data_IF_924985020575
#
_entry.id   IF_924985020575
#
_cell.length_a   1.000
_cell.length_b   1.000
_cell.length_c   1.000
_cell.angle_alpha   90.00
_cell.angle_beta   90.00
_cell.angle_gamma   90.00
#
_symmetry.space_group_name_H-M   'P 1'
#
loop_
_entity.id
_entity.type
_entity.pdbx_description
1 polymer ?
#
# COMPACT_ATOMS: atom_id res chain seq x y z
N UNK A 1 -12.44 -56.36 32.91
CA UNK A 1 -12.02 -54.76 32.81
C UNK A 1 -11.10 -55.32 31.75
N UNK A 2 -11.62 -55.18 30.57
CA UNK A 2 -10.12 -55.07 29.21
C UNK A 2 -10.22 -53.44 29.02
N UNK A 3 -8.85 -53.12 29.29
CA UNK A 3 -8.74 -52.08 28.43
C UNK A 3 -8.07 -52.27 26.66
N UNK A 4 -8.81 -51.75 25.98
CA UNK A 4 -8.40 -51.50 24.53
C UNK A 4 -7.78 -50.48 24.35
N UNK A 5 -5.92 -50.64 24.38
CA UNK A 5 -5.43 -50.00 23.82
C UNK A 5 -5.20 -49.60 21.99
N UNK A 6 -6.10 -48.36 21.54
CA UNK A 6 -5.79 -48.15 20.24
C UNK A 6 -4.78 -47.10 20.15
N UNK A 7 -3.57 -48.22 19.12
CA UNK A 7 -2.76 -47.60 18.86
C UNK A 7 -3.15 -46.26 17.54
N UNK A 8 -3.08 -45.21 17.42
CA UNK A 8 -3.20 -44.47 16.67
C UNK A 8 -1.49 -43.95 15.45
N UNK A 9 -1.29 -45.07 14.63
CA UNK A 9 -0.41 -44.77 13.83
C UNK A 9 -0.78 -43.29 13.18
N UNK A 10 0.22 -41.87 13.30
CA UNK A 10 -0.08 -40.89 12.52
C UNK A 10 0.94 -41.35 11.13
N UNK A 11 0.14 -41.38 10.61
CA UNK A 11 0.19 -41.69 8.62
C UNK A 11 0.87 -40.53 8.51
N UNK A 12 2.21 -39.79 8.83
CA UNK A 12 2.39 -38.22 7.89
C UNK A 12 2.50 -38.53 6.92
N UNK A 13 1.55 -37.50 6.01
CA UNK A 13 1.33 -37.48 4.42
C UNK A 13 2.71 -36.75 4.15
N UNK A 14 3.74 -36.93 3.33
CA UNK A 14 4.51 -36.50 2.53
C UNK A 14 4.48 -34.60 2.71
N UNK A 15 4.52 -33.58 3.27
CA UNK A 15 4.48 -32.35 2.35
C UNK A 15 5.12 -32.16 1.81
N UNK A 16 4.42 -32.25 0.20
CA UNK A 16 5.39 -31.84 -1.00
C UNK A 16 5.23 -30.63 -1.34
N UNK A 17 6.34 -30.27 -1.02
CA UNK A 17 6.89 -28.70 -1.76
C UNK A 17 6.48 -28.54 -2.58
N UNK A 18 5.44 -27.96 -3.02
CA UNK A 18 4.97 -27.24 -4.39
C UNK A 18 5.91 -26.04 -4.68
N UNK A 19 6.92 -26.68 -5.67
CA UNK A 19 8.19 -26.08 -6.43
C UNK A 19 6.98 -24.88 -7.09
N UNK A 20 7.37 -23.73 -6.90
CA UNK A 20 6.70 -22.47 -7.77
C UNK A 20 8.13 -22.38 -8.90
N UNK A 21 7.86 -23.18 -9.91
CA UNK A 21 8.77 -23.26 -11.34
C UNK A 21 8.26 -21.76 -12.21
N UNK A 22 8.06 -20.67 -11.72
CA UNK A 22 8.27 -19.93 -12.31
C UNK A 22 9.13 -18.55 -11.92
N UNK A 23 10.28 -19.14 -13.23
CA UNK A 23 11.63 -18.11 -13.29
C UNK A 23 10.84 -17.04 -14.05
N UNK A 24 10.47 -15.64 -14.20
CA UNK A 24 10.29 -14.52 -15.27
C UNK A 24 11.33 -14.16 -15.36
N UNK A 25 12.38 -14.59 -16.67
CA UNK A 25 13.40 -13.66 -17.13
C UNK A 25 13.27 -11.96 -17.52
N UNK A 26 12.93 -11.30 -16.97
CA UNK A 26 12.75 -10.21 -17.60
C UNK A 26 13.62 -9.32 -16.87
N UNK A 27 14.69 -8.61 -17.84
CA UNK A 27 15.91 -7.94 -16.93
C UNK A 27 15.76 -6.84 -15.99
N UNK A 28 15.42 -7.24 -15.36
CA UNK A 28 14.78 -6.36 -14.46
C UNK A 28 15.27 -6.76 -12.67
N UNK A 29 16.24 -6.25 -12.35
CA UNK A 29 17.24 -6.33 -11.13
C UNK A 29 16.42 -7.67 -9.89
N UNK A 30 17.86 -8.27 -9.90
CA UNK A 30 17.60 -9.61 -9.39
C UNK A 30 17.33 -9.74 -8.18
N UNK A 31 17.57 -8.13 -7.59
CA UNK A 31 16.73 -7.70 -6.29
C UNK A 31 15.86 -7.85 -5.45
N UNK A 32 14.70 -7.56 -6.79
CA UNK A 32 13.70 -7.28 -6.80
C UNK A 32 12.72 -8.38 -7.12
N UNK A 33 13.33 -9.49 -7.94
CA UNK A 33 12.93 -10.67 -7.63
C UNK A 33 12.73 -11.16 -6.47
N UNK A 34 13.75 -11.60 -5.95
CA UNK A 34 14.02 -12.16 -4.77
C UNK A 34 12.89 -12.07 -3.12
N UNK A 35 12.46 -10.15 -3.36
CA UNK A 35 11.26 -9.98 -2.59
C UNK A 35 10.04 -10.73 -2.68
N UNK A 36 10.14 -10.90 -4.20
CA UNK A 36 9.13 -11.55 -4.37
C UNK A 36 8.48 -12.93 -4.40
N UNK A 37 9.73 -13.31 -4.23
CA UNK A 37 9.80 -15.05 -3.88
C UNK A 37 9.32 -15.47 -2.61
N UNK A 38 9.12 -14.85 -1.70
CA UNK A 38 8.64 -14.90 -0.32
C UNK A 38 7.16 -14.79 -0.42
N UNK A 39 6.28 -15.05 -1.27
CA UNK A 39 5.18 -14.96 -1.54
C UNK A 39 4.31 -16.19 -0.62
N UNK A 40 3.38 -15.51 0.15
CA UNK A 40 2.84 -17.00 0.91
C UNK A 40 2.25 -17.95 0.18
N UNK A 41 2.17 -18.94 0.64
CA UNK A 41 1.27 -20.37 0.01
C UNK A 41 -0.06 -19.58 -0.41
N UNK A 42 -0.70 -20.18 -1.50
CA UNK A 42 -1.86 -19.78 -2.66
C UNK A 42 -2.97 -20.43 -1.18
N UNK A 43 -3.61 -19.15 -0.77
CA UNK A 43 -4.81 -19.19 0.56
C UNK A 43 -5.65 -20.12 -0.18
N UNK A 44 -6.25 -20.58 -1.15
CA UNK A 44 -7.27 -21.82 -0.95
C UNK A 44 -6.33 -23.01 -1.54
N UNK A 45 -7.02 -24.22 -0.75
CA UNK A 45 -6.22 -25.23 -1.08
C UNK A 45 -7.33 -25.68 -2.57
N UNK A 46 -6.53 -26.98 -2.71
CA UNK A 46 -7.18 -27.99 -4.38
C UNK A 46 -8.35 -27.98 -4.00
N UNK A 47 -8.78 -28.88 -2.64
CA UNK A 47 -9.89 -28.78 -2.10
C UNK A 47 -11.12 -28.20 -2.11
N UNK A 48 -10.45 -27.07 -1.76
CA UNK A 48 -11.34 -25.97 -1.71
C UNK A 48 -12.14 -25.37 -3.07
N UNK A 49 -11.35 -25.53 -3.86
CA UNK A 49 -11.24 -24.74 -5.34
C UNK A 49 -12.33 -25.61 -6.20
N UNK A 50 -11.84 -27.01 -5.66
CA UNK A 50 -12.96 -28.03 -6.08
C UNK A 50 -14.27 -28.05 -5.63
N UNK A 51 -14.37 -27.50 -4.75
CA UNK A 51 -15.86 -27.46 -4.06
C UNK A 51 -16.63 -26.38 -4.68
N UNK A 52 -15.88 -24.97 -4.87
CA UNK A 52 -16.04 -23.44 -5.53
C UNK A 52 -16.84 -23.94 -7.09
N UNK A 53 -15.75 -24.48 -7.81
CA UNK A 53 -16.01 -24.94 -8.49
C UNK A 53 -17.57 -25.66 -8.90
N UNK A 54 -17.30 -26.76 -8.13
CA UNK A 54 -19.06 -27.67 -8.06
C UNK A 54 -20.12 -26.54 -7.99
N UNK A 55 -19.84 -25.45 -7.36
CA UNK A 55 -21.09 -24.68 -6.53
C UNK A 55 -21.18 -23.77 -7.86
N UNK A 56 -20.80 -23.43 -8.80
CA UNK A 56 -21.34 -22.95 -10.13
C UNK A 56 -20.64 -21.57 -9.77
N UNK A 57 -21.33 -20.48 -10.93
CA UNK A 57 -21.30 -19.02 -10.25
C UNK A 57 -22.31 -18.39 -9.59
N UNK A 58 -21.63 -17.51 -8.76
CA UNK A 58 -22.93 -16.87 -7.77
C UNK A 58 -22.33 -15.48 -7.91
N UNK A 59 -22.62 -14.59 -6.84
CA UNK A 59 -22.33 -13.37 -6.41
C UNK A 59 -20.72 -12.89 -6.16
N UNK A 60 -19.79 -13.99 -5.44
CA UNK A 60 -18.71 -14.50 -5.30
C UNK A 60 -17.57 -14.95 -6.21
N UNK A 61 -17.81 -15.72 -6.89
CA UNK A 61 -17.79 -16.83 -7.72
C UNK A 61 -17.82 -16.20 -9.28
N UNK A 62 -16.93 -16.17 -10.23
CA UNK A 62 -16.99 -16.43 -11.93
C UNK A 62 -15.99 -17.40 -12.50
N UNK A 63 -16.39 -17.88 -13.24
CA UNK A 63 -16.16 -19.04 -14.11
C UNK A 63 -15.25 -18.64 -15.49
N UNK A 64 -14.31 -18.65 -16.04
CA UNK A 64 -13.84 -18.60 -16.95
C UNK A 64 -13.04 -19.41 -17.60
N UNK A 65 -13.57 -19.98 -19.05
CA UNK A 65 -12.70 -21.01 -20.22
C UNK A 65 -11.14 -20.43 -20.19
N UNK A 66 -11.21 -19.12 -20.29
CA UNK A 66 -10.00 -18.20 -21.21
C UNK A 66 -10.15 -16.95 -21.04
N UNK A 67 -8.62 -16.18 -20.65
CA UNK A 67 -8.93 -14.66 -21.15
C UNK A 67 -9.19 -14.46 -22.94
N UNK A 68 -10.59 -14.51 -23.01
CA UNK A 68 -10.92 -13.55 -24.04
C UNK A 68 -11.21 -12.38 -24.62
N UNK A 69 -11.77 -11.45 -23.62
CA UNK A 69 -11.74 -10.10 -23.87
C UNK A 69 -11.37 -9.44 -22.57
N UNK A 70 -10.52 -8.34 -22.62
CA UNK A 70 -9.80 -7.85 -21.42
C UNK A 70 -11.26 -6.92 -21.18
N UNK A 71 -11.51 -6.13 -22.06
CA UNK A 71 -12.99 -5.27 -21.46
C UNK A 71 -14.08 -6.14 -20.15
N UNK A 72 -14.59 -7.44 -21.18
CA UNK A 72 -15.43 -7.77 -20.03
C UNK A 72 -14.91 -8.25 -19.34
N UNK A 73 -13.57 -8.77 -18.54
CA UNK A 73 -12.84 -9.02 -17.57
C UNK A 73 -12.43 -8.01 -16.79
N UNK A 74 -12.38 -7.05 -17.15
CA UNK A 74 -12.14 -5.59 -16.39
C UNK A 74 -13.66 -5.43 -15.58
N UNK A 75 -14.57 -5.40 -16.18
CA UNK A 75 -15.96 -5.21 -16.25
C UNK A 75 -16.74 -5.99 -14.78
N UNK A 76 -16.17 -7.43 -15.29
CA UNK A 76 -16.14 -8.38 -14.03
C UNK A 76 -15.28 -8.11 -12.50
N UNK A 77 -13.98 -7.77 -12.67
CA UNK A 77 -13.54 -7.58 -11.58
C UNK A 77 -13.67 -6.44 -11.07
N UNK A 78 -14.53 -5.48 -11.82
CA UNK A 78 -15.14 -3.99 -11.26
C UNK A 78 -16.33 -4.66 -10.18
N UNK A 79 -16.97 -4.98 -10.93
CA UNK A 79 -18.54 -5.68 -10.36
C UNK A 79 -17.58 -6.63 -9.17
N UNK A 80 -17.29 -7.66 -8.94
CA UNK A 80 -16.79 -7.95 -8.20
C UNK A 80 -16.08 -7.29 -6.50
N UNK A 81 -15.02 -6.26 -6.75
CA UNK A 81 -14.28 -5.57 -6.32
C UNK A 81 -15.53 -4.01 -5.93
N UNK A 82 -16.77 -3.84 -6.02
CA UNK A 82 -17.63 -3.12 -5.91
C UNK A 82 -18.88 -3.35 -4.90
N UNK A 83 -18.94 -4.60 -5.22
CA UNK A 83 -19.99 -5.63 -4.34
C UNK A 83 -19.52 -6.07 -2.75
N UNK A 84 -18.77 -7.42 -2.79
CA UNK A 84 -18.03 -7.59 -1.61
C UNK A 84 -17.20 -8.14 -1.75
N UNK A 85 -16.17 -8.10 -3.31
CA UNK A 85 -15.32 -9.08 -3.46
C UNK A 85 -15.34 -9.95 -3.93
N UNK A 86 -14.75 -11.32 -4.17
CA UNK A 86 -14.70 -12.28 -4.89
C UNK A 86 -13.55 -12.68 -5.47
N UNK A 87 -13.71 -14.20 -6.44
CA UNK A 87 -12.93 -14.74 -6.98
C UNK A 87 -13.30 -15.29 -8.33
N UNK A 88 -12.08 -14.70 -9.48
CA UNK A 88 -12.51 -15.17 -10.69
C UNK A 88 -11.51 -16.29 -11.12
N UNK A 89 -12.17 -17.37 -11.68
CA UNK A 89 -11.09 -18.79 -12.15
C UNK A 89 -11.40 -18.92 -13.46
N UNK A 90 -10.28 -19.27 -13.81
CA UNK A 90 -9.71 -19.25 -15.95
C UNK A 90 -9.09 -20.50 -15.66
N UNK A 91 -9.60 -21.11 -17.00
CA UNK A 91 -9.66 -22.62 -16.80
C UNK A 91 -10.09 -23.25 -16.82
N UNK A 92 -11.83 -22.94 -16.95
CA UNK A 92 -12.81 -23.83 -15.95
C UNK A 92 -13.98 -23.37 -17.20
N UNK A 93 -14.76 -24.60 -17.50
CA UNK A 93 -15.80 -24.73 -18.66
C UNK A 93 -17.03 -24.29 -17.87
N UNK A 94 -18.13 -23.79 -18.67
CA UNK A 94 -19.52 -23.84 -18.23
C UNK A 94 -20.00 -24.80 -17.64
N UNK A 95 -19.59 -26.31 -18.66
CA UNK A 95 -20.12 -27.78 -17.30
C UNK A 95 -19.30 -27.79 -15.80
N UNK A 96 -18.58 -26.88 -15.35
CA UNK A 96 -18.03 -26.76 -14.27
C UNK A 96 -17.18 -28.06 -14.20
N UNK A 97 -16.17 -27.93 -15.78
CA UNK A 97 -14.74 -28.72 -15.76
C UNK A 97 -13.84 -28.18 -16.34
N UNK A 98 -12.73 -28.42 -15.20
CA UNK A 98 -11.68 -28.21 -15.07
C UNK A 98 -10.83 -28.40 -17.11
N UNK A 99 -10.37 -27.59 -17.72
CA UNK A 99 -10.00 -27.88 -19.05
C UNK A 99 -8.76 -27.42 -18.53
N UNK A 100 -8.32 -26.31 -18.32
CA UNK A 100 -7.08 -26.45 -17.82
C UNK A 100 -6.57 -25.00 -18.99
N UNK A 101 -5.14 -24.31 -18.76
CA UNK A 101 -5.20 -23.47 -19.92
C UNK A 101 -4.18 -23.29 -19.97
N UNK A 102 -3.22 -23.04 -21.52
CA UNK A 102 -2.46 -23.30 -22.20
C UNK A 102 -0.97 -22.51 -22.39
N UNK A 103 -1.35 -21.40 -21.65
CA UNK A 103 -0.63 -20.32 -20.95
C UNK A 103 -0.73 -19.51 -19.54
N UNK A 104 -0.65 -20.38 -18.42
CA UNK A 104 -1.38 -19.67 -17.59
C UNK A 104 -0.53 -18.63 -17.05
N UNK A 105 0.90 -18.38 -17.65
CA UNK A 105 1.90 -17.14 -17.02
C UNK A 105 1.27 -15.78 -18.17
N UNK A 106 1.08 -15.86 -19.72
CA UNK A 106 0.16 -15.33 -19.94
C UNK A 106 -0.70 -14.31 -19.16
N UNK A 107 -1.51 -15.58 -19.37
CA UNK A 107 -2.92 -14.79 -18.21
C UNK A 107 -2.53 -14.17 -17.12
N UNK A 108 -1.61 -14.64 -15.94
CA UNK A 108 -1.44 -13.39 -15.13
C UNK A 108 -1.11 -12.33 -15.55
N UNK A 109 -0.34 -12.21 -16.41
CA UNK A 109 0.77 -11.09 -17.21
C UNK A 109 -0.52 -9.98 -17.65
N UNK A 110 -1.46 -10.77 -18.21
CA UNK A 110 -3.11 -9.75 -18.85
C UNK A 110 -3.57 -9.26 -17.89
N UNK A 111 -4.06 -10.39 -16.70
CA UNK A 111 -4.67 -9.77 -15.68
C UNK A 111 -4.18 -8.85 -14.74
N UNK A 112 -3.15 -8.62 -14.54
CA UNK A 112 -1.95 -7.70 -13.74
C UNK A 112 -2.08 -6.41 -14.77
N UNK A 113 -1.91 -6.49 -15.66
CA UNK A 113 -1.92 -5.64 -16.52
C UNK A 113 -3.87 -4.55 -16.57
N UNK A 114 -4.57 -5.45 -16.67
CA UNK A 114 -5.97 -5.16 -16.98
C UNK A 114 -6.51 -4.49 -15.25
N UNK A 115 -5.85 -4.95 -14.33
CA UNK A 115 -5.70 -4.72 -12.89
C UNK A 115 -5.37 -3.14 -12.55
N UNK A 116 -4.04 -2.92 -13.36
CA UNK A 116 -3.11 -1.69 -13.05
C UNK A 116 -3.66 -0.30 -14.67
N UNK A 117 -4.33 -0.92 -15.61
CA UNK A 117 -4.57 -0.09 -16.63
C UNK A 117 -5.92 0.02 -16.64
N UNK A 118 -6.54 -0.74 -16.84
CA UNK A 118 -8.08 -0.73 -17.06
C UNK A 118 -9.10 -0.64 -15.97
N UNK A 119 -8.49 -0.66 -14.82
CA UNK A 119 -9.37 -0.27 -14.04
C UNK A 119 -9.41 0.95 -12.73
N UNK A 120 -10.20 1.63 -12.16
CA UNK A 120 -9.53 2.87 -11.68
C UNK A 120 -10.57 2.88 -10.38
N UNK A 121 -9.80 3.25 -8.99
CA UNK A 121 -8.45 2.52 -9.14
C UNK A 121 -7.80 1.69 -9.08
N UNK A 122 -6.47 1.64 -9.98
CA UNK A 122 -5.86 0.17 -10.03
C UNK A 122 -6.12 -0.70 -8.45
N UNK A 123 -6.57 -2.12 -9.00
CA UNK A 123 -6.75 -3.06 -7.77
C UNK A 123 -5.11 -3.41 -7.72
N UNK A 124 -5.05 -4.20 -6.99
CA UNK A 124 -3.61 -5.02 -6.52
C UNK A 124 -4.05 -6.08 -6.74
N UNK A 125 -4.11 -7.28 -7.93
CA UNK A 125 -4.69 -8.82 -7.53
C UNK A 125 -3.82 -9.89 -7.12
N UNK A 126 -4.92 -10.47 -6.61
CA UNK A 126 -4.15 -11.50 -6.00
C UNK A 126 -3.90 -12.91 -7.27
N UNK A 127 -3.17 -13.12 -7.50
CA UNK A 127 -3.20 -14.04 -8.47
C UNK A 127 -2.23 -15.22 -8.25
N UNK A 128 -2.98 -16.42 -8.42
CA UNK A 128 -2.45 -17.42 -7.97
C UNK A 128 -2.43 -18.43 -9.17
N UNK A 129 -1.64 -19.23 -9.24
CA UNK A 129 -1.81 -20.99 -10.46
C UNK A 129 -1.74 -22.24 -9.36
N UNK A 130 -2.71 -23.03 -10.24
CA UNK A 130 -3.03 -24.32 -9.65
C UNK A 130 -2.89 -25.03 -10.20
N UNK A 131 -2.12 -26.21 -10.03
CA UNK A 131 -1.43 -27.50 -10.80
C UNK A 131 -2.70 -28.49 -10.48
N UNK A 132 -3.23 -29.16 -11.20
CA UNK A 132 -4.37 -30.43 -10.94
C UNK A 132 -3.05 -32.26 -11.78
N UNK A 133 -3.22 -33.13 -11.21
CA UNK A 133 -2.35 -34.55 -11.12
C UNK A 133 -2.45 -34.41 -12.45
N UNK A 134 -3.66 -34.24 -13.63
CA UNK A 134 -3.24 -34.71 -15.24
C UNK A 134 -2.62 -33.75 -15.74
N UNK A 135 -1.94 -32.59 -15.24
CA UNK A 135 -1.09 -31.59 -15.80
C UNK A 135 -1.50 -30.46 -16.13
N UNK A 136 -3.05 -30.25 -16.25
CA UNK A 136 -3.61 -29.12 -16.40
C UNK A 136 -3.63 -28.07 -14.84
N UNK A 137 -3.70 -26.79 -15.26
CA UNK A 137 -3.10 -25.94 -14.67
C UNK A 137 -4.05 -24.43 -15.32
N UNK A 138 -4.90 -23.67 -14.26
CA UNK A 138 -5.88 -22.84 -13.87
C UNK A 138 -5.37 -21.34 -12.84
N UNK A 139 -5.98 -20.27 -13.40
CA UNK A 139 -5.33 -18.81 -12.72
C UNK A 139 -6.46 -18.87 -11.79
N UNK A 140 -6.29 -18.31 -11.05
CA UNK A 140 -7.20 -17.88 -9.61
C UNK A 140 -6.95 -16.41 -9.20
N UNK A 141 -8.04 -15.61 -9.57
CA UNK A 141 -8.06 -13.86 -9.65
C UNK A 141 -8.68 -14.09 -8.06
N UNK A 142 -7.99 -13.20 -6.83
CA UNK A 142 -9.23 -13.04 -5.88
C UNK A 142 -9.15 -11.52 -6.05
N UNK A 143 -10.36 -11.01 -5.82
CA UNK A 143 -10.42 -9.49 -5.78
C UNK A 143 -11.45 -9.06 -4.37
N UNK A 144 -10.56 -7.84 -3.83
CA UNK A 144 -10.85 -7.09 -2.34
C UNK A 144 -11.95 -6.08 -2.92
N UNK A 145 -12.90 -6.86 -2.17
CA UNK A 145 -14.50 -5.91 -2.33
C UNK A 145 -14.33 -4.53 -1.09
N UNK A 146 -12.98 -4.17 -0.03
CA UNK A 146 -13.26 -3.49 0.97
C UNK A 146 -13.35 -2.16 0.81
N UNK A 147 -12.93 -1.51 -0.63
CA UNK A 147 -12.67 -0.06 -0.95
C UNK A 147 -13.38 0.20 -2.50
N UNK A 148 -14.57 0.01 -2.47
CA UNK A 148 -15.36 1.01 -3.63
C UNK A 148 -14.99 2.29 -3.53
N UNK A 149 -15.47 3.19 -4.60
CA UNK A 149 -16.07 2.43 -5.80
C UNK A 149 -14.94 2.59 -6.83
N UNK A 150 -14.59 1.19 -7.64
CA UNK A 150 -14.05 0.87 -8.69
C UNK A 150 -14.60 1.29 -10.07
N UNK A 151 -14.07 1.92 -11.13
CA UNK A 151 -14.62 1.91 -12.06
C UNK A 151 -13.90 1.04 -13.36
N UNK A 152 -14.30 1.01 -14.53
CA UNK A 152 -13.44 0.64 -15.68
C UNK A 152 -12.86 2.11 -16.00
N UNK A 153 -11.69 1.78 -17.01
CA UNK A 153 -11.25 3.63 -17.75
C UNK A 153 -11.89 4.27 -18.53
N UNK A 154 -13.12 3.66 -19.06
CA UNK A 154 -14.06 4.03 -19.80
C UNK A 154 -15.61 4.67 -18.76
N UNK A 155 -14.74 4.88 -17.59
CA UNK A 155 -16.18 5.60 -16.11
C UNK A 155 -16.80 5.21 -15.87
N UNK A 156 -17.35 3.74 -16.50
CA UNK A 156 -18.72 2.96 -16.02
C UNK A 156 -18.08 1.79 -14.67
N UNK A 157 -19.57 2.17 -14.23
CA UNK A 157 -19.35 1.35 -12.59
C UNK A 157 -20.13 0.14 -12.47
N UNK A 158 -19.73 -1.40 -12.49
CA UNK A 158 -20.44 -2.26 -12.18
C UNK A 158 -20.59 -2.98 -10.66
N UNK A 159 -22.20 -3.36 -10.63
CA UNK A 159 -21.85 -4.54 -9.86
C UNK A 159 -22.43 -6.02 -10.03
N UNK A 160 -22.40 -6.55 -8.72
CA UNK A 160 -22.74 -8.45 -9.12
C UNK A 160 -23.88 -8.20 -8.64
N UNK A 161 -25.12 -8.97 -8.89
CA UNK A 161 -26.19 -9.52 -8.61
C UNK A 161 -26.45 -10.56 -9.36
N UNK A 162 -26.12 -11.82 -7.79
CA UNK A 162 -26.05 -13.30 -8.38
C UNK A 162 -24.87 -13.30 -9.40
N UNK A 163 -24.92 -14.45 -10.09
CA UNK A 163 -24.32 -14.12 -11.40
C UNK A 163 -24.14 -13.43 -12.30
N UNK A 164 -24.72 -12.45 -12.09
CA UNK A 164 -24.45 -11.37 -13.12
C UNK A 164 -24.26 -9.97 -12.77
N UNK A 165 -23.29 -9.75 -13.82
CA UNK A 165 -22.55 -8.02 -13.76
C UNK A 165 -24.08 -7.34 -14.51
N UNK A 166 -24.11 -5.75 -13.32
CA UNK A 166 -24.95 -4.68 -13.59
C UNK A 166 -24.70 -3.51 -13.95
N UNK A 167 -24.30 -2.73 -15.04
CA UNK A 167 -23.77 -1.57 -15.18
C UNK A 167 -24.50 -0.60 -14.04
N UNK A 168 -24.02 0.28 -13.54
CA UNK A 168 -25.18 1.08 -12.54
C UNK A 168 -25.33 2.64 -13.70
N UNK A 169 -26.74 2.62 -13.61
CA UNK A 169 -27.16 3.81 -14.38
C UNK A 169 -26.52 4.95 -13.74
N UNK A 170 -26.26 5.98 -14.33
CA UNK A 170 -26.13 7.22 -13.97
C UNK A 170 -26.93 8.24 -13.16
N UNK A 171 -28.44 7.59 -13.56
CA UNK A 171 -29.19 8.34 -12.86
C UNK A 171 -29.45 7.36 -11.14
N UNK A 172 -29.01 6.31 -11.00
CA UNK A 172 -28.40 5.23 -9.27
C UNK A 172 -27.02 5.72 -8.63
N UNK A 173 -26.49 6.20 -9.51
CA UNK A 173 -24.95 6.21 -9.28
C UNK A 173 -24.97 7.26 -7.94
N UNK A 174 -25.54 8.63 -7.71
CA UNK A 174 -25.55 8.96 -6.71
C UNK A 174 -25.53 8.49 -5.28
N UNK A 175 -27.01 7.87 -5.87
CA UNK A 175 -27.90 7.42 -4.65
C UNK A 175 -26.62 5.86 -3.77
N UNK A 176 -25.71 5.39 -4.97
CA UNK A 176 -25.44 4.03 -4.69
C UNK A 176 -23.96 4.82 -4.03
N UNK A 177 -23.38 5.55 -4.37
CA UNK A 177 -21.52 6.61 -3.83
C UNK A 177 -22.38 6.68 -2.37
N UNK A 178 -23.35 7.81 -2.33
CA UNK A 178 -23.52 7.82 -0.65
C UNK A 178 -23.43 6.66 0.36
N UNK A 179 -24.24 5.54 -0.19
CA UNK A 179 -24.37 4.27 0.59
C UNK A 179 -23.31 3.43 0.79
N UNK A 180 -21.91 3.94 -0.42
CA UNK A 180 -20.67 2.93 0.21
C UNK A 180 -20.35 3.62 0.96
N UNK A 181 -19.85 5.11 1.75
CA UNK A 181 -19.31 6.00 2.68
C UNK A 181 -17.59 5.54 2.61
N UNK A 182 -16.72 5.89 1.47
CA UNK A 182 -15.19 5.41 1.31
C UNK A 182 -14.45 5.70 2.33
N UNK A 183 -14.39 4.26 2.47
CA UNK A 183 -13.40 4.22 3.80
C UNK A 183 -12.40 5.17 3.79
N UNK A 184 -12.21 6.10 3.13
CA UNK A 184 -11.24 7.35 2.89
C UNK A 184 -11.04 8.07 4.12
N UNK A 185 -10.50 7.42 5.53
CA UNK A 185 -10.53 8.03 6.96
C UNK A 185 -10.11 9.33 6.73
N UNK A 186 -8.81 9.69 6.05
CA UNK A 186 -8.42 11.11 5.21
C UNK A 186 -9.74 12.26 5.15
N UNK A 187 -10.65 11.97 4.89
CA UNK A 187 -11.33 12.80 3.70
C UNK A 187 -12.88 12.98 4.85
N UNK A 188 -12.67 12.30 6.17
CA UNK A 188 -13.50 12.60 7.66
C UNK A 188 -13.48 14.35 8.06
N UNK A 189 -14.60 14.62 8.05
CA UNK A 189 -14.32 16.20 8.45
C UNK A 189 -14.67 16.46 9.96
N UNK A 190 -13.67 17.24 10.79
CA UNK A 190 -13.46 17.65 11.99
C UNK A 190 -14.41 18.28 12.36
N UNK A 191 -15.31 18.15 13.07
CA UNK A 191 -16.28 19.19 13.45
C UNK A 191 -15.76 20.09 14.83
N UNK A 192 -15.01 19.51 15.58
CA UNK A 192 -13.81 20.87 16.07
C UNK A 192 -12.98 21.20 15.65
N UNK A 193 -12.68 21.30 14.16
CA UNK A 193 -11.72 21.95 13.50
C UNK A 193 -12.52 23.30 12.81
N UNK A 194 -11.70 24.62 12.67
CA UNK A 194 -12.12 25.46 11.67
C UNK A 194 -11.41 25.88 10.59
N UNK A 195 -11.62 26.86 9.90
CA UNK A 195 -10.63 27.46 8.97
C UNK A 195 -9.46 28.12 9.60
N UNK A 196 -9.68 28.51 10.93
CA UNK A 196 -8.36 29.19 11.53
C UNK A 196 -7.83 28.64 11.87
N UNK A 197 -7.67 27.18 12.14
CA UNK A 197 -6.55 25.99 12.43
C UNK A 197 -5.97 25.75 11.32
N UNK A 198 -5.99 26.30 9.95
CA UNK A 198 -5.00 26.01 8.93
C UNK A 198 -3.85 27.06 9.13
N UNK A 199 -2.69 26.84 8.93
CA UNK A 199 -1.72 27.51 8.63
C UNK A 199 -1.44 28.06 6.97
N UNK A 200 -1.88 29.70 6.99
CA UNK A 200 -2.16 30.19 6.35
C UNK A 200 -0.80 30.58 5.15
N UNK A 201 0.47 30.49 5.91
CA UNK A 201 1.81 30.86 5.22
C UNK A 201 2.51 29.46 4.26
N UNK A 202 1.39 28.21 5.00
CA UNK A 202 1.98 27.49 4.04
C UNK A 202 0.91 26.86 3.20
N UNK A 203 -0.25 27.35 3.20
CA UNK A 203 -1.67 27.29 2.20
C UNK A 203 -1.14 27.91 0.85
N UNK A 204 -0.73 29.15 1.32
CA UNK A 204 -0.03 30.40 0.67
C UNK A 204 1.05 30.28 -0.06
N UNK A 205 2.02 29.92 0.43
CA UNK A 205 3.06 28.96 -0.35
C UNK A 205 3.09 28.02 -1.05
N UNK A 206 1.87 26.65 -1.09
CA UNK A 206 1.49 25.78 -1.65
C UNK A 206 0.91 26.55 -2.73
N UNK A 207 -0.62 27.31 -2.70
CA UNK A 207 -0.94 28.18 -3.83
C UNK A 207 -0.24 28.77 -4.75
N UNK A 208 1.18 29.61 -3.98
CA UNK A 208 1.18 30.44 -5.38
C UNK A 208 2.37 29.79 -6.03
N UNK A 209 2.62 28.34 -5.75
CA UNK A 209 3.14 27.44 -7.17
C UNK A 209 2.54 26.95 -7.98
N UNK A 210 1.53 27.21 -7.91
CA UNK A 210 0.23 27.22 -8.90
C UNK A 210 0.08 28.06 -9.36
N UNK A 211 0.01 29.51 -9.54
CA UNK A 211 0.00 30.96 -10.20
C UNK A 211 0.61 30.76 -11.74
N UNK A 212 1.05 30.05 -11.72
CA UNK A 212 1.96 30.30 -13.23
C UNK A 212 1.15 29.75 -14.15
N UNK A 213 0.41 28.65 -13.75
CA UNK A 213 -0.28 27.64 -15.18
C UNK A 213 -2.02 27.72 -15.12
N UNK A 214 -2.64 28.15 -14.23
CA UNK A 214 -3.87 27.72 -14.13
C UNK A 214 -5.02 28.90 -13.76
N UNK A 215 -5.12 29.73 -12.97
CA UNK A 215 -5.26 30.54 -11.64
C UNK A 215 -5.97 32.40 -12.09
N UNK A 216 -4.70 32.87 -13.21
CA UNK A 216 -5.09 34.42 -13.34
C UNK A 216 -5.40 35.08 -12.04
N UNK A 217 -4.27 35.28 -11.00
CA UNK A 217 -4.02 36.37 -10.18
C UNK A 217 -4.83 36.50 -9.08
N UNK A 218 -5.89 35.76 -8.67
CA UNK A 218 -7.04 35.54 -7.40
C UNK A 218 -6.08 34.95 -6.02
N UNK A 219 -5.31 34.87 -4.95
CA UNK A 219 -5.28 34.24 -4.06
C UNK A 219 -6.46 33.98 -3.35
N UNK A 220 -7.56 34.33 -2.94
CA UNK A 220 -8.52 34.26 -2.13
C UNK A 220 -9.60 33.44 -3.25
N UNK A 221 -9.86 32.80 -3.97
CA UNK A 221 -10.09 32.03 -5.41
C UNK A 221 -9.49 30.52 -5.73
N UNK A 222 -7.57 30.85 -5.14
CA UNK A 222 -6.81 29.73 -4.94
C UNK A 222 -7.00 28.88 -4.04
N UNK A 223 -7.30 29.53 -2.49
CA UNK A 223 -7.52 28.95 -1.14
C UNK A 223 -8.65 28.31 -1.28
N UNK A 224 -9.96 28.99 -1.71
CA UNK A 224 -11.10 28.12 -2.25
C UNK A 224 -10.83 27.00 -2.71
N UNK A 225 -10.44 27.29 -3.84
CA UNK A 225 -10.20 25.98 -4.69
C UNK A 225 -9.35 24.85 -4.14
N UNK A 226 -8.17 24.86 -3.39
CA UNK A 226 -7.69 24.22 -2.85
C UNK A 226 -8.65 23.70 -1.64
N UNK A 227 -8.98 24.16 -0.95
CA UNK A 227 -10.29 23.78 0.26
C UNK A 227 -11.33 22.89 -0.24
N UNK A 228 -11.37 23.07 -1.80
CA UNK A 228 -12.99 22.63 -1.87
C UNK A 228 -12.51 21.39 -2.97
N UNK A 229 -12.18 22.23 -4.40
CA UNK A 229 -11.72 20.66 -5.12
C UNK A 229 -10.53 19.98 -4.93
N UNK A 230 -9.62 20.04 -3.64
CA UNK A 230 -8.93 18.66 -2.95
C UNK A 230 -9.25 18.11 -1.64
N UNK A 231 -10.83 18.28 -1.41
CA UNK A 231 -11.58 18.00 -0.60
C UNK A 231 -10.46 18.32 0.91
N UNK A 232 -10.37 19.18 1.08
CA UNK A 232 -9.17 19.59 2.65
C UNK A 232 -10.62 20.39 3.78
N UNK A 233 -11.02 20.37 2.56
CA UNK A 233 -12.66 20.60 3.60
C UNK A 233 -14.26 20.44 3.39
N UNK A 234 -15.12 19.98 3.92
CA UNK A 234 -16.32 19.71 3.69
C UNK A 234 -17.38 20.53 4.24
N UNK A 235 -18.63 21.24 3.54
CA UNK A 235 -19.44 22.31 3.91
C UNK A 235 -20.20 22.55 2.96
N UNK A 236 -21.42 22.99 3.98
CA UNK A 236 -22.47 24.11 2.77
C UNK A 236 -21.63 25.45 2.82
N UNK A 237 -22.40 26.02 1.94
CA UNK A 237 -21.66 28.26 1.49
C UNK A 237 -21.58 28.65 3.64
N UNK A 238 -22.06 27.62 4.35
CA UNK A 238 -22.23 28.64 6.08
C UNK A 238 -21.06 27.96 6.68
N UNK A 239 -20.78 26.46 6.32
CA UNK A 239 -20.02 26.37 7.23
C UNK A 239 -18.59 25.41 7.19
N UNK A 240 -17.48 25.26 7.27
CA UNK A 240 -16.51 25.12 6.68
C UNK A 240 -15.73 24.31 7.78
N UNK A 241 -15.79 23.10 7.32
CA UNK A 241 -15.50 21.92 8.26
C UNK A 241 -13.86 21.08 7.69
N UNK A 242 -12.59 21.92 8.08
CA UNK A 242 -11.71 21.12 7.57
C UNK A 242 -11.34 19.39 7.97
N UNK A 243 -11.20 18.80 6.79
CA UNK A 243 -10.93 17.15 6.90
C UNK A 243 -9.46 16.97 7.38
N UNK A 244 -9.50 15.67 7.94
CA UNK A 244 -8.16 15.16 8.25
C UNK A 244 -6.87 15.09 7.62
N UNK A 245 -7.20 14.87 6.04
CA UNK A 245 -6.13 15.41 5.48
C UNK A 245 -5.95 16.32 5.49
N UNK A 246 -6.85 18.01 5.24
CA UNK A 246 -6.54 19.00 5.63
C UNK A 246 -5.71 19.33 6.67
N UNK A 247 -6.56 18.95 7.43
CA UNK A 247 -5.40 19.09 9.04
C UNK A 247 -4.21 19.03 8.65
N UNK A 248 -3.78 17.53 8.21
CA UNK A 248 -2.54 17.12 8.51
C UNK A 248 -1.64 17.13 7.96
N UNK A 249 -2.41 17.95 6.14
CA UNK A 249 -1.18 18.85 5.60
C UNK A 249 -1.22 20.52 5.97
N UNK A 250 -1.61 21.16 6.52
CA UNK A 250 -2.06 22.42 6.46
C UNK A 250 -2.74 22.86 7.52
N UNK A 251 -2.52 21.88 8.27
CA UNK A 251 -3.13 22.16 9.94
C UNK A 251 -1.58 23.10 10.78
N UNK A 252 -1.70 24.37 11.80
CA UNK A 252 -1.30 25.01 12.43
C UNK A 252 -0.32 24.17 13.66
N UNK A 253 0.90 23.77 13.52
CA UNK A 253 1.22 22.79 14.50
C UNK A 253 1.33 22.64 15.71
N UNK A 254 0.68 23.64 16.27
CA UNK A 254 -0.18 23.53 17.59
C UNK A 254 -1.12 22.98 17.79
N UNK A 255 -1.99 23.14 16.69
CA UNK A 255 -3.44 22.54 16.75
C UNK A 255 -3.68 21.29 16.16
N UNK A 256 -2.59 20.45 15.16
CA UNK A 256 -2.36 19.64 14.88
C UNK A 256 -2.58 18.22 15.77
N UNK A 257 -1.86 18.41 17.13
CA UNK A 257 -2.00 17.97 18.10
C UNK A 257 -3.03 17.48 19.48
N UNK A 258 -3.74 18.92 19.12
CA UNK A 258 -5.41 19.27 19.79
C UNK A 258 -6.45 18.66 18.74
N UNK A 259 -6.25 18.71 17.65
CA UNK A 259 -7.48 17.88 16.91
C UNK A 259 -7.16 16.54 16.26
N UNK A 260 -6.17 16.08 16.08
CA UNK A 260 -5.64 14.48 15.80
C UNK A 260 -4.43 14.40 16.77
N UNK A 261 -4.54 13.95 18.59
CA UNK A 261 -3.66 13.79 19.15
C UNK A 261 -3.15 12.45 18.78
N UNK A 262 -3.39 11.65 18.14
CA UNK A 262 -2.98 10.04 17.63
C UNK A 262 -2.48 10.07 16.28
N UNK A 263 -2.29 11.32 15.71
CA UNK A 263 -1.53 11.74 14.43
C UNK A 263 0.49 11.59 14.65
N UNK A 264 0.42 11.71 16.04
CA UNK A 264 2.09 11.62 16.23
C UNK A 264 3.20 10.00 15.82
N UNK A 265 4.13 10.69 15.45
CA UNK A 265 5.26 10.01 15.16
C UNK A 265 6.15 9.77 16.95
N UNK A 266 6.61 8.19 16.70
CA UNK A 266 7.67 8.06 17.83
C UNK A 266 9.05 7.93 16.74
N UNK A 267 10.05 8.62 17.26
CA UNK A 267 11.25 8.11 17.02
C UNK A 267 12.18 7.85 17.94
N UNK A 268 12.93 6.70 17.69
CA UNK A 268 13.75 6.59 18.66
C UNK A 268 15.22 6.39 18.79
N UNK A 269 16.32 6.01 18.92
CA UNK A 269 17.92 5.81 18.98
C UNK A 269 17.76 4.84 19.95
N UNK A 270 18.31 3.35 19.37
CA UNK A 270 19.07 2.41 20.17
C UNK A 270 20.59 2.37 20.01
N UNK A 271 21.21 1.82 21.17
CA UNK A 271 22.78 1.52 20.93
C UNK A 271 23.13 0.27 20.82
N UNK A 272 23.11 -0.35 19.62
CA UNK A 272 22.86 -1.96 19.27
C UNK A 272 22.26 -2.06 17.96
N UNK A 273 21.89 -3.58 17.90
CA UNK A 273 21.20 -3.96 16.55
C UNK A 273 20.33 -4.52 16.22
N UNK A 274 20.01 -4.59 17.69
CA UNK A 274 18.20 -5.34 17.64
C UNK A 274 17.41 -4.73 18.40
N UNK A 275 16.20 -5.02 18.88
CA UNK A 275 15.21 -4.84 20.09
C UNK A 275 15.41 -4.67 20.97
N UNK A 276 16.42 -5.57 21.73
CA UNK A 276 17.04 -5.86 23.30
C UNK A 276 18.36 -4.65 23.37
N UNK A 277 18.37 -3.98 22.44
CA UNK A 277 19.48 -3.01 22.58
C UNK A 277 18.81 -1.62 23.34
N UNK A 278 19.66 -0.84 24.19
CA UNK A 278 19.56 0.48 25.16
C UNK A 278 18.82 1.36 24.19
N UNK A 279 17.77 1.86 25.01
CA UNK A 279 17.83 3.44 23.97
C UNK A 279 17.90 4.31 24.93
N UNK A 280 18.61 5.28 23.65
CA UNK A 280 19.58 6.36 23.82
C UNK A 280 19.10 7.94 23.68
N UNK A 281 17.84 7.78 23.05
CA UNK A 281 17.11 8.63 23.41
C UNK A 281 15.42 8.32 22.32
N UNK A 282 14.52 8.38 22.86
CA UNK A 282 13.21 8.81 22.47
C UNK A 282 12.59 10.39 22.64
N UNK A 283 11.92 10.49 20.95
CA UNK A 283 10.98 11.75 21.07
C UNK A 283 9.95 11.00 20.07
N UNK A 284 8.55 11.62 20.69
CA UNK A 284 7.36 11.99 19.94
C UNK A 284 7.42 13.37 18.94
N UNK A 285 7.14 13.23 18.32
CA UNK A 285 6.83 13.94 16.89
C UNK A 285 5.37 14.75 16.42
N UNK A 286 5.21 15.62 16.93
CA UNK A 286 3.77 16.31 16.51
C UNK A 286 4.12 17.70 15.56
N UNK A 287 2.92 17.56 14.73
CA UNK A 287 2.00 18.89 13.56
C UNK A 287 1.76 18.41 12.62
N UNK A 288 1.93 19.56 11.50
CA UNK A 288 1.58 19.03 10.20
C UNK A 288 2.66 18.14 9.96
N UNK A 289 2.03 17.46 8.23
CA UNK A 289 3.31 16.40 7.95
C UNK A 289 4.28 17.03 7.11
N UNK A 290 4.19 18.10 6.86
CA UNK A 290 5.66 18.44 6.30
C UNK A 290 6.81 19.15 7.31
N UNK A 291 6.36 19.53 8.47
CA UNK A 291 7.09 19.96 10.08
C UNK A 291 7.32 18.31 10.23
N UNK A 292 6.65 17.13 11.07
CA UNK A 292 7.19 15.73 10.81
C UNK A 292 8.17 15.45 9.90
N UNK A 293 7.89 15.35 8.28
CA UNK A 293 8.65 15.26 7.80
C UNK A 293 10.07 15.56 8.07
N UNK A 294 10.14 16.99 8.35
CA UNK A 294 11.70 17.64 8.36
C UNK A 294 12.11 17.11 9.93
N UNK A 295 11.14 17.01 10.67
CA UNK A 295 11.62 16.44 12.64
C UNK A 295 12.09 15.09 12.25
N UNK A 296 11.36 14.53 11.52
CA UNK A 296 12.23 13.04 11.01
C UNK A 296 13.64 12.68 10.63
N UNK A 297 13.80 13.47 9.03
CA UNK A 297 14.99 13.45 8.99
C UNK A 297 16.44 14.35 9.54
N UNK A 298 15.54 15.07 10.44
CA UNK A 298 16.54 16.16 11.07
C UNK A 298 17.00 15.05 12.39
N UNK A 299 16.39 14.30 13.12
CA UNK A 299 16.22 13.31 13.69
C UNK A 299 17.28 12.03 13.43
N UNK A 300 17.05 11.93 12.19
CA UNK A 300 18.20 10.59 11.56
C UNK A 300 18.94 11.47 11.46
N UNK A 301 19.27 12.39 10.64
CA UNK A 301 20.55 13.27 10.16
C UNK A 301 21.84 13.17 11.63
N UNK A 302 20.99 13.07 12.67
CA UNK A 302 21.79 13.11 14.16
C UNK A 302 22.02 12.16 14.47
N UNK A 303 22.18 10.86 14.15
CA UNK A 303 22.58 9.73 14.17
C UNK A 303 23.20 9.12 13.07
N UNK A 304 22.87 9.40 12.04
CA UNK A 304 23.43 8.76 10.41
C UNK A 304 24.18 9.87 9.74
N UNK A 305 24.64 9.05 9.02
CA UNK A 305 25.28 9.95 7.50
C UNK A 305 24.74 9.69 6.25
N UNK A 306 23.56 10.92 5.55
CA UNK A 306 23.14 10.92 4.51
C UNK A 306 23.46 11.13 3.01
N UNK A 307 24.46 10.25 2.71
CA UNK A 307 25.07 11.10 1.57
C UNK A 307 24.25 10.46 0.09
N UNK A 308 24.44 11.18 -1.00
CA UNK A 308 23.73 11.00 -2.43
C UNK A 308 24.22 9.48 -3.03
N UNK A 309 25.79 9.16 -2.71
CA UNK A 309 26.60 8.70 -3.41
C UNK A 309 27.33 7.69 -2.27
N UNK A 310 27.39 6.84 -2.49
CA UNK A 310 28.69 5.46 -1.75
C UNK A 310 29.76 6.34 -1.21
N UNK A 311 30.36 6.39 -0.14
CA UNK A 311 31.67 7.19 0.20
C UNK A 311 32.39 5.97 -0.17
N UNK A 312 33.29 6.73 -0.85
CA UNK A 312 34.36 6.03 -1.29
C UNK A 312 34.73 5.13 0.39
N UNK A 313 35.06 3.87 0.72
CA UNK A 313 35.53 3.63 1.73
C UNK A 313 36.74 4.23 2.52
N UNK A 314 36.85 4.71 3.96
CA UNK A 314 38.08 5.61 4.25
C UNK A 314 38.48 4.44 4.78
N UNK A 315 40.46 4.41 4.33
CA UNK A 315 40.70 3.73 4.52
C UNK A 315 40.98 3.45 6.39
N UNK A 316 40.61 2.03 6.67
CA UNK A 316 40.12 2.63 8.34
C UNK A 316 41.46 2.98 9.35
N UNK A 317 41.26 4.05 9.34
CA UNK A 317 42.16 4.71 10.77
C UNK A 317 41.77 4.07 12.20
N UNK A 318 42.29 2.63 12.24
CA UNK A 318 42.52 1.81 13.52
C UNK A 318 42.20 3.15 15.05
N UNK A 319 42.36 4.66 14.78
CA UNK A 319 42.49 5.39 16.04
C UNK A 319 41.98 6.61 16.02
N UNK A 320 40.48 5.93 15.46
CA UNK A 320 39.57 7.01 16.03
C UNK A 320 38.14 6.42 17.01
N UNK A 321 38.34 6.87 18.30
CA UNK A 321 37.18 6.44 19.19
C UNK A 321 35.63 6.88 18.95
N UNK A 322 35.61 7.80 17.59
CA UNK A 322 34.45 8.22 17.45
C UNK A 322 33.10 6.38 17.07
N UNK A 323 32.46 5.92 17.51
CA UNK A 323 31.85 5.13 16.45
C UNK A 323 31.70 5.55 15.17
N UNK A 324 32.12 5.03 13.94
CA UNK A 324 31.70 5.66 12.82
C UNK A 324 29.85 5.78 12.76
N UNK A 325 29.73 6.18 12.38
CA UNK A 325 27.95 6.82 12.31
C UNK A 325 27.47 5.68 10.81
N UNK A 326 26.80 4.77 10.92
CA UNK A 326 26.01 4.55 9.87
C UNK A 326 25.91 5.90 8.85
N UNK A 327 26.24 4.77 7.48
CA UNK A 327 25.70 5.90 6.12
C UNK A 327 24.43 5.51 5.72
N UNK A 328 23.48 6.12 5.18
CA UNK A 328 22.29 5.55 3.70
C UNK A 328 22.20 6.56 3.32
N UNK A 329 21.36 5.82 2.26
CA UNK A 329 21.44 6.89 0.50
C UNK A 329 20.45 7.65 0.84
N UNK A 330 20.73 8.57 1.01
CA UNK A 330 19.86 9.94 1.53
C UNK A 330 18.65 10.15 0.77
N UNK A 331 18.31 9.87 -1.14
CA UNK A 331 16.88 9.59 -1.24
C UNK A 331 16.03 8.58 -0.55
N UNK A 332 16.87 7.29 -0.49
CA UNK A 332 16.22 6.09 -0.17
C UNK A 332 15.08 6.62 1.31
N UNK A 333 16.15 7.06 2.67
CA UNK A 333 15.43 7.63 3.32
C UNK A 333 14.29 8.62 3.27
N UNK A 334 14.66 9.46 2.76
CA UNK A 334 13.17 10.21 2.15
C UNK A 334 12.25 10.06 1.59
N UNK A 335 12.53 9.21 0.64
CA UNK A 335 11.45 8.22 0.19
C UNK A 335 10.94 7.29 1.40
N UNK A 336 11.71 6.99 1.70
CA UNK A 336 10.93 5.90 2.88
C UNK A 336 9.77 6.67 3.79
N UNK A 337 10.64 7.58 4.57
CA UNK A 337 9.91 8.63 5.16
C UNK A 337 8.64 9.36 4.86
N UNK A 338 8.95 9.37 3.55
CA UNK A 338 7.79 10.50 2.93
C UNK A 338 6.49 9.11 2.38
N UNK A 339 6.93 7.83 2.43
CA UNK A 339 6.03 7.27 1.91
C UNK A 339 5.56 6.17 3.31
N UNK A 340 5.98 6.41 4.83
CA UNK A 340 5.77 5.87 5.89
C UNK A 340 4.82 7.28 6.18
N UNK A 341 4.39 8.72 5.90
CA UNK A 341 3.76 9.29 6.24
C UNK A 341 2.65 9.44 5.01
N UNK A 342 2.37 9.46 3.95
CA UNK A 342 1.74 9.39 3.21
C UNK A 342 0.82 8.00 3.27
N UNK A 343 1.46 6.80 3.38
CA UNK A 343 0.69 5.45 3.47
C UNK A 343 0.25 4.85 4.33
N UNK A 344 0.42 5.52 5.82
CA UNK A 344 -0.15 5.17 7.20
C UNK A 344 -1.74 5.15 7.24
N UNK A 345 -2.33 3.85 7.94
CA UNK A 345 -3.54 3.50 7.78
C UNK A 345 -4.34 4.65 9.25
N UNK A 346 -4.85 5.87 8.79
CA UNK A 346 -5.23 6.93 9.51
C UNK A 346 -6.29 6.23 10.64
N UNK A 347 -6.65 5.06 10.44
CA UNK A 347 -8.22 4.35 11.00
C UNK A 347 -7.53 3.27 12.00
N UNK A 348 -6.30 2.91 12.25
CA UNK A 348 -5.87 2.32 13.20
C UNK A 348 -5.06 3.33 14.35
N UNK A 349 -5.71 3.83 15.01
CA UNK A 349 -5.43 4.57 15.97
C UNK A 349 -4.77 4.13 16.91
N UNK A 350 -4.37 2.98 17.75
CA UNK A 350 -4.08 2.62 18.53
C UNK A 350 -2.98 1.85 18.35
N UNK A 351 -2.55 2.20 16.99
CA UNK A 351 -1.12 1.32 16.74
C UNK A 351 -0.10 3.00 16.07
N UNK A 352 0.88 3.27 16.79
CA UNK A 352 1.96 4.34 16.43
C UNK A 352 2.66 4.10 15.17
N UNK A 353 2.84 5.26 14.56
CA UNK A 353 4.00 5.28 13.41
C UNK A 353 5.47 5.47 14.35
N UNK A 354 6.29 4.55 14.01
CA UNK A 354 7.60 4.53 14.55
C UNK A 354 8.51 4.42 13.71
N UNK A 355 9.82 4.74 13.69
CA UNK A 355 11.29 4.71 13.12
C UNK A 355 11.92 4.27 14.69
N UNK A 356 12.93 3.72 14.30
CA UNK A 356 13.80 2.85 15.35
C UNK A 356 15.24 2.61 14.61
N UNK A 357 16.33 3.82 15.15
CA UNK A 357 17.58 4.07 14.46
C UNK A 357 18.94 2.45 15.28
N UNK A 358 19.40 1.65 14.64
CA UNK A 358 19.83 1.01 15.45
C UNK A 358 21.37 1.49 14.87
N UNK A 359 22.57 0.49 15.31
CA UNK A 359 24.21 0.78 14.99
C UNK A 359 23.92 0.62 13.02
N UNK A 360 23.60 0.09 13.06
CA UNK A 360 23.87 -0.41 11.69
C UNK A 360 22.55 -0.70 10.23
N UNK A 361 21.36 -0.43 11.17
CA UNK A 361 19.98 -0.41 10.35
C UNK A 361 18.46 0.37 11.13
N UNK A 362 18.32 1.02 10.13
CA UNK A 362 16.66 1.96 10.56
C UNK A 362 15.33 1.32 10.02
N UNK A 363 14.86 1.01 10.84
CA UNK A 363 12.97 0.48 10.65
C UNK A 363 12.22 1.38 10.93
N UNK A 364 11.32 1.28 9.45
CA UNK A 364 10.21 2.56 9.73
C UNK A 364 8.88 1.23 9.73
N UNK A 365 8.56 1.67 10.63
CA UNK A 365 6.65 0.40 11.41
C UNK A 365 5.79 1.85 11.59
N UNK A 366 4.74 1.23 10.43
CA UNK A 366 3.41 2.16 9.84
C UNK A 366 2.23 1.01 10.25
N UNK A 367 1.41 1.67 10.96
CA UNK A 367 0.20 0.59 10.98
C UNK A 367 -0.40 0.16 9.40
N UNK A 368 -0.91 -1.10 9.77
CA UNK A 368 -1.84 -1.17 8.25
C UNK A 368 -2.43 -2.01 8.36
N UNK A 369 -3.61 -2.00 8.21
CA UNK A 369 -4.79 -3.62 8.05
C UNK A 369 -4.01 -4.66 7.95
N UNK A 370 -3.70 -5.83 8.30
CA UNK A 370 -3.47 -7.20 7.52
C UNK A 370 -4.74 -8.47 7.79
N UNK A 371 -5.71 -7.89 8.11
CA UNK A 371 -6.68 -8.65 8.27
C UNK A 371 -7.70 -8.35 7.13
N UNK A 372 -8.09 -9.07 6.07
CA UNK A 372 -9.00 -8.96 5.02
C UNK A 372 -7.67 -9.13 3.74
N UNK A 373 -8.63 -8.85 2.69
CA UNK A 373 -7.65 -9.14 0.97
C UNK A 373 -6.93 -7.40 1.19
N UNK A 374 -6.32 -6.46 1.95
CA UNK A 374 -4.73 -5.96 1.20
C UNK A 374 -4.10 -6.60 1.16
N UNK A 375 -3.57 -6.64 -0.18
CA UNK A 375 -2.36 -7.59 -0.92
C UNK A 375 -1.31 -6.96 -0.48
N UNK A 376 -0.25 -8.16 0.25
CA UNK A 376 0.56 -7.80 0.76
C UNK A 376 2.04 -6.55 -0.32
N UNK A 377 2.48 -6.32 0.62
CA UNK A 377 3.31 -4.83 -0.55
C UNK A 377 4.18 -5.35 -1.35
N UNK A 378 4.67 -6.85 -1.16
CA UNK A 378 5.06 -7.40 -1.90
C UNK A 378 4.52 -7.84 -3.39
N UNK A 379 3.05 -8.05 -3.53
CA UNK A 379 2.36 -8.24 -4.25
C UNK A 379 2.14 -7.21 -5.21
N UNK A 380 1.53 -5.81 -4.67
CA UNK A 380 1.59 -4.80 -5.20
C UNK A 380 3.12 -4.37 -5.95
N UNK A 381 4.01 -4.61 -5.34
CA UNK A 381 5.36 -4.33 -5.84
C UNK A 381 5.57 -5.10 -6.96
N UNK A 382 5.02 -6.48 -7.16
CA UNK A 382 5.46 -7.26 -8.51
C UNK A 382 4.51 -7.08 -9.47
N UNK A 383 3.36 -6.29 -8.93
CA UNK A 383 2.43 -5.92 -10.56
C UNK A 383 2.58 -4.63 -11.02
N UNK A 384 3.52 -3.84 -10.28
CA UNK A 384 3.86 -2.42 -10.58
C UNK A 384 2.75 -1.51 -9.90
N UNK A 385 1.98 -2.03 -9.33
CA UNK A 385 0.63 -1.07 -8.42
C UNK A 385 0.99 -0.17 -7.70
N UNK A 386 0.26 0.96 -7.54
CA UNK A 386 0.72 1.61 -6.54
C UNK A 386 -0.82 1.50 -6.04
N UNK A 387 -1.12 0.94 -4.70
CA UNK A 387 -1.65 1.61 -3.87
C UNK A 387 -1.80 2.35 -2.86
N UNK A 388 -2.52 3.66 -2.94
CA UNK A 388 -2.65 4.70 -2.09
C UNK A 388 -3.57 4.66 -1.32
N UNK A 389 -3.30 4.42 0.12
CA UNK A 389 -4.23 4.39 1.13
C UNK A 389 -5.09 5.27 1.58
N UNK A 390 -3.85 6.69 1.68
CA UNK A 390 -4.76 8.08 1.93
C UNK A 390 -4.26 8.67 0.45
N UNK A 391 -4.91 8.79 -0.26
CA UNK A 391 -4.80 9.40 -1.78
C UNK A 391 -4.67 10.91 -1.98
N UNK A 392 -5.37 12.05 -1.01
CA UNK A 392 -5.74 13.05 -1.10
C UNK A 392 -4.07 13.48 -0.37
N UNK A 393 -4.02 12.63 0.55
CA UNK A 393 -2.41 13.17 1.22
C UNK A 393 -1.35 12.26 0.32
N UNK A 394 -1.48 11.75 -0.22
CA UNK A 394 -0.10 11.17 -1.09
C UNK A 394 0.04 12.10 -2.51
N UNK A 395 -1.22 12.96 -3.15
CA UNK A 395 -1.25 13.51 -4.37
C UNK A 395 -0.27 15.09 -3.92
N UNK A 396 -0.76 15.62 -2.23
CA UNK A 396 -0.44 16.67 -2.29
C UNK A 396 0.86 16.16 -1.81
N UNK A 397 1.42 15.56 -1.08
CA UNK A 397 2.70 15.89 -0.19
C UNK A 397 3.79 15.16 -1.11
N UNK A 398 3.36 14.38 -2.48
CA UNK A 398 4.48 14.35 -3.00
C UNK A 398 5.07 15.48 -4.05
N UNK A 399 4.14 16.75 -3.75
CA UNK A 399 4.49 17.97 -4.91
C UNK A 399 5.58 18.32 -4.44
N UNK A 400 6.48 18.68 -5.48
CA UNK A 400 7.69 19.66 -5.24
C UNK A 400 7.27 21.06 -4.55
N UNK A 401 6.57 21.60 -4.57
CA UNK A 401 5.09 22.74 -4.64
C UNK A 401 4.84 22.68 -2.75
N UNK A 402 4.95 21.59 -2.22
CA UNK A 402 4.66 21.24 -0.91
C UNK A 402 6.01 21.45 0.19
N UNK A 403 7.03 21.68 -0.73
CA UNK A 403 8.40 21.41 -0.18
C UNK A 403 9.45 20.42 0.46
N UNK A 404 8.27 19.13 0.36
CA UNK A 404 9.17 17.69 0.58
C UNK A 404 10.30 17.41 -0.56
N UNK A 405 10.21 17.84 -2.01
CA UNK A 405 11.58 17.46 -2.92
C UNK A 405 11.66 15.93 -2.97
N UNK A 406 10.99 15.33 -2.75
CA UNK A 406 11.03 14.09 -2.46
C UNK A 406 10.66 13.41 -3.78
N UNK A 407 11.74 12.21 -4.35
CA UNK A 407 12.33 11.33 -5.45
C UNK A 407 10.85 10.96 -5.42
N UNK A 408 10.70 10.24 -7.11
CA UNK A 408 9.42 9.79 -7.07
C UNK A 408 9.46 8.01 -7.19
N UNK A 409 9.13 6.92 -6.85
CA UNK A 409 9.73 5.45 -7.22
C UNK A 409 9.21 4.85 -6.25
N UNK A 410 8.52 5.43 -4.88
CA UNK A 410 8.22 4.38 -3.85
C UNK A 410 9.05 3.21 -3.93
N UNK A 411 8.23 2.48 -2.62
CA UNK A 411 9.08 1.02 -2.27
C UNK A 411 9.95 0.29 -3.12
N UNK A 412 9.80 0.57 -4.63
CA UNK A 412 11.09 -0.41 -5.39
C UNK A 412 12.01 0.50 -5.39
N UNK A 413 11.93 1.67 -5.10
CA UNK A 413 13.34 2.59 -5.71
C UNK A 413 13.87 2.50 -4.40
N UNK A 414 13.09 2.67 -3.27
CA UNK A 414 13.80 2.77 -1.89
C UNK A 414 14.58 1.50 -1.71
N UNK A 415 14.26 0.13 -2.05
CA UNK A 415 14.39 -1.33 -1.73
C UNK A 415 15.97 -1.30 -3.03
N UNK A 416 15.87 -0.81 -3.95
CA UNK A 416 16.98 -0.86 -5.21
C UNK A 416 18.35 -0.09 -4.39
N UNK A 417 17.61 1.16 -4.28
CA UNK A 417 18.88 2.22 -3.83
C UNK A 417 19.58 2.12 -2.29
N UNK A 418 18.99 1.49 -1.75
CA UNK A 418 19.39 1.00 -0.25
C UNK A 418 20.68 -0.23 -0.47
N UNK A 419 19.86 -1.44 -1.04
CA UNK A 419 20.88 -2.37 -1.27
C UNK A 419 22.09 -1.91 -2.05
N UNK A 420 21.91 -1.27 -3.16
CA UNK A 420 23.47 -1.00 -4.51
C UNK A 420 24.12 0.11 -3.50
N UNK A 421 23.63 0.75 -2.22
CA UNK A 421 24.32 1.72 -1.68
C UNK A 421 25.03 0.93 -0.34
N UNK A 422 24.02 -0.30 0.31
CA UNK A 422 25.24 -0.94 1.77
C UNK A 422 25.30 -2.64 1.50
N UNK A 423 24.78 -2.77 -0.45
CA UNK A 423 25.66 -4.19 -0.34
C UNK A 423 24.43 -5.23 0.58
N UNK A 424 23.63 -4.68 1.26
CA UNK A 424 22.46 -5.72 2.31
C UNK A 424 21.08 -5.65 1.80
N UNK A 425 20.35 -6.62 1.68
CA UNK A 425 19.18 -6.60 1.36
C UNK A 425 18.36 -5.99 2.64
N UNK A 426 17.61 -4.87 2.15
CA UNK A 426 16.36 -4.62 3.13
C UNK A 426 15.07 -5.76 3.42
N UNK A 427 14.55 -5.86 4.59
CA UNK A 427 13.37 -6.76 5.06
C UNK A 427 12.32 -6.14 5.13
N UNK A 428 11.33 -6.33 4.35
CA UNK A 428 9.95 -6.05 5.12
C UNK A 428 9.11 -7.06 5.33
N UNK A 429 8.42 -6.75 6.55
CA UNK A 429 7.45 -7.72 7.72
C UNK A 429 6.25 -6.77 7.29
N UNK A 430 5.08 -7.81 7.62
CA UNK A 430 4.21 -7.46 7.22
C UNK A 430 2.81 -8.61 8.61
N UNK A 431 2.34 -7.95 9.78
CA UNK A 431 1.78 -9.30 10.70
C UNK A 431 1.64 -7.67 11.74
N UNK A 432 0.53 -8.71 12.58
CA UNK A 432 -0.08 -7.62 13.37
C UNK A 432 -0.63 -6.12 13.06
N UNK A 433 -1.51 -5.95 11.90
CA UNK A 433 -1.71 -5.04 11.39
C UNK A 433 -0.69 -3.60 11.36
N UNK A 434 1.07 -4.63 11.37
CA UNK A 434 1.91 -3.45 11.11
C UNK A 434 2.72 -3.54 9.59
N UNK A 435 3.12 -2.72 9.25
CA UNK A 435 4.17 -2.57 7.97
C UNK A 435 5.54 -2.05 8.72
N UNK A 436 6.51 -2.71 8.10
CA UNK A 436 7.50 -2.83 8.50
C UNK A 436 8.72 -2.88 7.90
N UNK A 437 9.46 -1.98 7.43
CA UNK A 437 10.60 -1.87 6.49
C UNK A 437 11.57 -1.25 7.26
N UNK A 438 12.36 -2.38 7.06
CA UNK A 438 14.21 -2.44 7.61
C UNK A 438 15.05 -2.09 6.45
N UNK A 439 15.68 -1.14 6.65
CA UNK A 439 17.26 -0.85 5.87
C UNK A 439 18.47 -0.81 6.54
N UNK A 440 19.65 -1.44 5.81
CA UNK A 440 20.59 -1.35 6.60
C UNK A 440 21.85 -0.24 6.04
N UNK A 441 22.50 0.30 6.95
CA UNK A 441 23.47 0.99 6.41
C UNK A 441 25.19 0.45 6.74
N UNK A 442 26.17 0.99 6.14
CA UNK A 442 27.30 0.56 6.11
C UNK A 442 28.03 1.85 6.72
#
# INVERSE_FOLDING_TARGET
MCRLDINYTKNKMPRRKFRNTQRFEQQSDRSFHEYVLNTPAPTTTRSELIRLIRGGEDTFLELKVKLSNPEKIAQGIVALANTAGGTMIFGVSDQLRVEGLMNPESVVEELAKICREDIFPPIVPLLDTIAFDNGRRIVVLDVDGKRPPYRTHDGRFYLRIGAEKREIARSELSNWLDEIRPLAFENIPLSTATETDFDDGLLWSFANAFEDDVLGGNLYQTADFLKKDLLLAVGNTEEFMPTVAGVLLFGKNEKVPELLPRSKVTVARYSGVNGNAQVVETKELNGNLLTVYEAILHFIERYCNLPKNTPKQPKANINSPIAARANYHLYAVKEAVANMLMHRDLALREIPTRIFIYDNSIEFINPRRTNGFVPPASRAIRYGITQRINPQIASIFSKREYGTSIPKGGLPMILKQSRRFSGKRSEIYTSNDEFKLKIYGI
#
